data_IF_234351689907
#
_entry.id   IF_234351689907
#
_cell.length_a   1.000
_cell.length_b   1.000
_cell.length_c   1.000
_cell.angle_alpha   90.00
_cell.angle_beta   90.00
_cell.angle_gamma   90.00
#
_symmetry.space_group_name_H-M   'P 1'
#
loop_
_entity.id
_entity.type
_entity.pdbx_description
1 polymer ?
#
# COMPACT_ATOMS: atom_id res chain seq x y z
N UNK A 1 -27.64 18.67 13.23
CA UNK A 1 -27.02 19.51 13.56
C UNK A 1 -26.01 19.25 12.49
N UNK A 2 -25.52 20.15 11.78
CA UNK A 2 -24.72 19.82 10.59
C UNK A 2 -23.21 20.05 11.10
N UNK A 3 -21.95 19.24 10.92
CA UNK A 3 -20.57 19.59 10.99
C UNK A 3 -20.13 19.40 9.97
N UNK A 4 -20.24 20.82 9.42
CA UNK A 4 -19.37 21.48 7.78
C UNK A 4 -17.77 20.56 8.13
N UNK A 5 -17.55 19.98 7.03
CA UNK A 5 -16.25 19.78 6.50
C UNK A 5 -15.25 21.38 6.40
N UNK A 6 -14.47 21.57 6.80
CA UNK A 6 -13.25 22.80 6.69
C UNK A 6 -12.61 22.12 6.29
N UNK A 7 -12.50 22.34 4.99
CA UNK A 7 -10.83 22.70 4.30
C UNK A 7 -10.78 23.86 3.83
N UNK A 8 -9.71 24.72 4.46
CA UNK A 8 -9.14 26.03 4.62
C UNK A 8 -8.20 26.22 3.70
N UNK A 9 -8.31 26.62 2.81
CA UNK A 9 -7.36 27.43 1.62
C UNK A 9 -6.37 28.36 2.74
N UNK A 10 -5.36 28.00 1.98
CA UNK A 10 -4.41 29.09 2.43
C UNK A 10 -3.78 30.25 1.42
N UNK A 11 -4.65 31.40 1.71
CA UNK A 11 -4.21 32.61 0.64
C UNK A 11 -3.31 33.88 1.18
N UNK A 12 -1.70 33.29 0.74
CA UNK A 12 -0.87 34.21 1.55
C UNK A 12 -1.11 35.66 1.20
N UNK A 13 -1.33 36.45 2.46
CA UNK A 13 -1.52 37.92 2.33
C UNK A 13 -0.02 38.39 2.22
N UNK A 14 0.19 39.20 1.47
CA UNK A 14 0.84 39.59 0.98
C UNK A 14 0.68 41.58 1.46
N UNK A 15 1.50 42.28 2.70
CA UNK A 15 1.29 43.35 3.15
C UNK A 15 1.51 44.76 2.12
N UNK A 16 0.26 45.41 2.75
CA UNK A 16 0.18 46.75 1.41
C UNK A 16 1.36 48.06 1.52
N UNK A 17 1.41 49.10 0.62
CA UNK A 17 1.52 50.13 0.99
C UNK A 17 0.73 51.03 -0.01
N UNK A 18 -0.11 52.12 0.66
CA UNK A 18 -0.99 53.19 0.06
C UNK A 18 -1.10 54.05 -0.60
N UNK A 19 -2.43 54.13 -1.58
CA UNK A 19 -1.84 55.39 -2.58
C UNK A 19 -3.64 55.95 -2.20
N UNK A 20 -4.09 57.11 -2.32
CA UNK A 20 -4.86 57.82 -2.17
C UNK A 20 -6.58 57.93 -2.71
N UNK A 21 -7.08 58.37 -2.64
CA UNK A 21 -8.35 58.27 -3.08
C UNK A 21 -8.71 59.53 -4.41
N UNK A 22 -9.61 58.96 -5.24
CA UNK A 22 -10.52 59.89 -5.65
C UNK A 22 -10.97 58.72 -6.68
N UNK A 23 -12.63 59.75 -7.05
CA UNK A 23 -13.59 59.17 -7.27
C UNK A 23 -13.43 58.76 -8.66
N UNK A 24 -13.99 58.05 -9.65
CA UNK A 24 -15.33 58.44 -10.58
C UNK A 24 -15.87 56.95 -10.94
N UNK A 25 -16.90 56.79 -11.61
CA UNK A 25 -17.72 55.77 -12.18
C UNK A 25 -17.52 55.94 -13.43
N UNK A 26 -16.98 54.73 -14.54
CA UNK A 26 -17.47 54.53 -15.76
C UNK A 26 -17.07 53.09 -16.06
N UNK A 27 -18.20 52.44 -17.27
CA UNK A 27 -18.67 51.85 -17.39
C UNK A 27 -17.49 50.76 -18.38
N UNK A 28 -17.51 49.34 -18.72
CA UNK A 28 -17.08 48.21 -20.09
C UNK A 28 -16.60 49.03 -20.96
N UNK A 29 -15.49 49.14 -21.35
CA UNK A 29 -14.56 48.73 -22.35
C UNK A 29 -13.54 49.53 -22.48
N UNK A 30 -12.01 49.00 -22.04
CA UNK A 30 -11.08 49.40 -22.28
C UNK A 30 -9.77 48.17 -21.55
N UNK A 31 -8.66 48.07 -22.11
CA UNK A 31 -7.22 47.32 -22.00
C UNK A 31 -7.18 46.13 -22.69
N UNK A 32 -7.16 45.91 -23.75
CA UNK A 32 -6.51 45.08 -24.78
C UNK A 32 -5.06 45.65 -24.88
N UNK A 33 -3.76 45.94 -24.79
CA UNK A 33 -2.28 46.15 -25.41
C UNK A 33 -1.38 46.30 -24.60
N UNK A 34 -0.46 44.77 -25.06
CA UNK A 34 0.73 45.54 -24.42
C UNK A 34 1.96 44.90 -23.16
N UNK A 35 1.72 44.16 -23.14
CA UNK A 35 3.55 44.03 -23.03
C UNK A 35 4.32 42.64 -23.96
N UNK A 36 4.25 42.44 -25.01
CA UNK A 36 5.52 41.83 -25.45
C UNK A 36 7.30 41.30 -24.96
N UNK A 37 7.92 40.62 -25.28
CA UNK A 37 8.59 39.15 -25.89
C UNK A 37 8.99 37.86 -25.42
N UNK A 38 9.99 37.44 -25.89
CA UNK A 38 9.24 36.16 -26.49
C UNK A 38 10.13 34.94 -25.78
N UNK A 39 9.55 33.54 -26.15
CA UNK A 39 9.96 32.13 -25.62
C UNK A 39 9.96 31.77 -27.02
N UNK A 40 11.10 31.19 -27.45
CA UNK A 40 11.37 30.30 -28.53
C UNK A 40 11.25 28.85 -28.68
N UNK A 41 10.51 28.12 -29.82
CA UNK A 41 10.21 27.31 -30.02
C UNK A 41 11.16 26.62 -31.49
N UNK A 42 11.62 25.16 -31.11
CA UNK A 42 12.62 24.80 -32.40
C UNK A 42 11.74 24.26 -33.93
N UNK A 43 12.42 24.61 -35.06
CA UNK A 43 11.85 24.40 -36.09
C UNK A 43 11.79 22.77 -36.37
N UNK A 44 10.60 21.99 -36.92
CA UNK A 44 10.65 20.73 -37.56
C UNK A 44 10.40 21.25 -39.19
N UNK A 45 10.97 20.84 -39.75
CA UNK A 45 11.15 20.56 -41.57
C UNK A 45 10.05 19.68 -41.85
N UNK A 46 9.28 19.84 -43.08
CA UNK A 46 8.20 19.08 -43.39
C UNK A 46 8.56 17.96 -44.56
N UNK A 47 8.30 16.95 -44.73
CA UNK A 47 8.34 16.37 -46.09
C UNK A 47 7.03 15.52 -46.29
N UNK A 48 6.83 14.67 -46.97
CA UNK A 48 5.45 15.04 -48.02
C UNK A 48 4.57 13.49 -47.97
N UNK A 49 3.29 13.89 -48.50
CA UNK A 49 2.87 12.63 -48.71
C UNK A 49 2.95 11.14 -49.34
N UNK A 50 2.51 10.23 -49.66
CA UNK A 50 2.27 9.75 -50.55
C UNK A 50 1.33 8.38 -50.46
N UNK A 51 0.26 8.02 -50.70
CA UNK A 51 -0.63 7.01 -50.93
C UNK A 51 -0.44 5.50 -51.36
N UNK A 52 -0.76 4.56 -50.71
CA UNK A 52 -1.10 3.60 -52.34
C UNK A 52 -1.05 2.48 -51.36
N UNK A 53 -2.14 1.16 -51.35
CA UNK A 53 -2.69 -0.20 -51.33
C UNK A 53 -2.19 -1.27 -51.12
N UNK A 54 -2.75 -1.89 -50.43
CA UNK A 54 -3.21 -3.50 -50.72
C UNK A 54 -2.23 -4.42 -51.22
N UNK A 55 -1.71 -5.43 -50.26
CA UNK A 55 -1.89 -7.22 -50.80
C UNK A 55 -1.58 -7.62 -49.96
N UNK A 56 -2.35 -8.89 -49.64
CA UNK A 56 -2.79 -9.99 -49.14
C UNK A 56 -1.32 -11.35 -49.65
N UNK A 57 -0.92 -12.24 -48.50
CA UNK A 57 -0.37 -13.52 -48.94
C UNK A 57 0.27 -14.08 -47.13
N UNK A 58 -0.38 -15.23 -46.89
CA UNK A 58 -0.43 -16.54 -47.39
C UNK A 58 0.93 -17.01 -46.97
N UNK A 59 0.91 -17.88 -45.30
CA UNK A 59 1.57 -19.09 -45.13
C UNK A 59 3.32 -19.48 -45.32
N UNK A 60 4.12 -19.84 -44.76
CA UNK A 60 4.30 -21.17 -43.77
C UNK A 60 5.18 -21.50 -42.62
N UNK A 61 4.63 -22.88 -41.85
CA UNK A 61 5.20 -22.91 -41.06
C UNK A 61 6.39 -24.10 -41.13
N UNK A 62 7.34 -24.22 -40.79
CA UNK A 62 7.95 -25.40 -40.49
C UNK A 62 8.00 -26.17 -38.80
N UNK A 63 7.49 -27.35 -39.17
CA UNK A 63 8.14 -28.55 -38.57
C UNK A 63 9.44 -29.30 -38.54
N UNK A 64 10.14 -29.21 -37.78
CA UNK A 64 10.84 -30.42 -37.72
C UNK A 64 10.87 -31.14 -36.72
N UNK A 65 11.53 -32.48 -36.23
CA UNK A 65 10.79 -33.78 -35.23
C UNK A 65 12.49 -34.02 -34.80
N UNK A 66 11.86 -34.83 -33.65
CA UNK A 66 13.02 -36.25 -33.33
C UNK A 66 14.09 -35.60 -33.10
N UNK A 67 14.52 -36.62 -31.19
CA UNK A 67 14.08 -37.59 -30.85
C UNK A 67 15.24 -37.91 -29.84
N UNK A 68 14.68 -38.59 -28.25
CA UNK A 68 15.43 -39.05 -27.38
C UNK A 68 16.79 -39.65 -27.67
N UNK A 69 17.57 -39.75 -26.16
CA UNK A 69 17.93 -40.99 -25.96
C UNK A 69 18.51 -40.34 -24.27
N UNK A 70 18.47 -41.85 -23.44
CA UNK A 70 18.66 -41.83 -21.94
C UNK A 70 19.69 -42.15 -21.35
N UNK A 71 20.35 -41.80 -20.80
CA UNK A 71 21.25 -42.52 -19.34
C UNK A 71 22.43 -43.25 -19.15
N UNK A 72 23.13 -43.74 -18.29
CA UNK A 72 23.00 -43.21 -16.63
C UNK A 72 24.61 -43.24 -16.77
N UNK A 73 25.32 -42.45 -15.27
CA UNK A 73 26.01 -43.53 -14.48
C UNK A 73 27.21 -42.03 -13.19
N UNK A 74 27.11 -42.84 -12.09
CA UNK A 74 27.81 -42.50 -10.84
C UNK A 74 28.97 -42.01 -11.12
N UNK A 75 29.38 -41.45 -10.05
CA UNK A 75 30.98 -41.03 -9.68
C UNK A 75 31.06 -39.97 -8.12
N UNK A 76 31.16 -41.16 -7.31
CA UNK A 76 32.15 -40.43 -5.82
C UNK A 76 33.13 -40.54 -5.73
N UNK A 77 33.22 -39.41 -5.01
CA UNK A 77 35.47 -39.05 -4.86
C UNK A 77 35.83 -38.27 -3.70
N UNK A 78 36.18 -39.36 -3.01
CA UNK A 78 36.74 -39.21 -1.69
C UNK A 78 38.02 -39.30 -1.65
N UNK A 79 39.06 -38.18 -1.62
CA UNK A 79 40.42 -38.07 -1.10
C UNK A 79 41.04 -37.42 -0.13
N UNK A 80 41.52 -38.03 0.72
CA UNK A 80 42.18 -37.27 2.16
C UNK A 80 44.04 -37.34 1.89
N UNK A 81 43.99 -36.10 3.05
CA UNK A 81 45.21 -36.00 3.43
C UNK A 81 46.73 -35.13 2.42
N UNK A 82 47.14 -34.19 3.18
CA UNK A 82 48.38 -34.03 3.71
C UNK A 82 48.94 -33.29 4.48
N UNK A 83 49.20 -34.09 5.70
CA UNK A 83 50.90 -33.85 6.37
C UNK A 83 51.11 -32.23 6.53
N UNK A 84 51.30 -31.98 8.34
CA UNK A 84 51.98 -31.83 9.21
C UNK A 84 53.38 -31.17 9.01
N UNK A 85 53.42 -29.94 9.88
CA UNK A 85 55.13 -29.53 10.16
C UNK A 85 54.67 -29.63 12.00
N UNK A 86 55.93 -30.08 12.31
CA UNK A 86 56.04 -29.97 13.69
C UNK A 86 57.48 -29.85 14.28
N UNK A 87 57.81 -29.70 15.33
CA UNK A 87 58.70 -29.19 16.01
C UNK A 87 59.65 -27.71 16.28
N UNK A 88 60.28 -27.36 17.86
CA UNK A 88 59.96 -28.24 18.88
C UNK A 88 60.16 -27.36 19.97
N UNK A 89 59.64 -28.50 21.17
CA UNK A 89 59.03 -27.90 22.82
C UNK A 89 60.80 -27.35 23.48
N UNK A 90 60.63 -26.68 24.49
CA UNK A 90 61.18 -26.80 25.54
C UNK A 90 60.39 -26.46 26.98
N UNK A 91 60.52 -27.02 28.19
CA UNK A 91 60.14 -27.69 29.06
C UNK A 91 60.26 -26.70 30.29
N UNK A 92 59.59 -27.06 31.34
CA UNK A 92 59.85 -26.28 33.08
C UNK A 92 58.51 -25.43 33.62
N UNK A 93 57.96 -25.33 34.24
CA UNK A 93 57.75 -26.63 35.76
C UNK A 93 56.30 -25.97 36.13
N UNK A 94 56.33 -26.70 36.73
CA UNK A 94 55.01 -26.38 37.65
C UNK A 94 55.09 -26.42 39.57
N UNK A 95 54.79 -25.00 39.57
CA UNK A 95 54.80 -25.35 41.42
C UNK A 95 53.53 -24.24 41.11
N UNK A 96 53.18 -25.12 42.65
CA UNK A 96 52.20 -24.85 43.45
C UNK A 96 52.39 -23.55 44.88
N UNK A 97 51.62 -22.41 44.91
CA UNK A 97 51.46 -21.78 45.92
C UNK A 97 51.68 -20.83 45.62
N UNK A 98 50.46 -19.44 45.64
CA UNK A 98 49.79 -18.38 46.96
C UNK A 98 48.22 -18.36 46.35
N UNK A 99 48.03 -18.67 47.08
CA UNK A 99 45.96 -18.02 47.81
C UNK A 99 46.05 -16.21 48.26
N UNK A 100 45.80 -15.49 47.51
CA UNK A 100 45.06 -14.38 47.52
C UNK A 100 44.15 -14.32 47.30
N UNK A 101 42.63 -14.20 48.53
CA UNK A 101 42.14 -13.80 48.21
C UNK A 101 41.68 -12.21 47.85
N UNK A 102 41.16 -11.54 46.85
CA UNK A 102 40.86 -10.58 46.49
C UNK A 102 39.25 -10.76 46.23
N UNK A 103 38.12 -10.23 47.35
CA UNK A 103 37.05 -10.00 47.72
C UNK A 103 36.89 -9.24 46.09
N UNK A 104 36.00 -9.74 44.85
CA UNK A 104 35.24 -9.04 44.46
C UNK A 104 34.07 -8.42 44.72
N UNK A 105 33.82 -7.07 45.13
CA UNK A 105 32.28 -6.81 45.56
C UNK A 105 31.52 -6.90 43.46
N UNK A 106 30.75 -8.05 43.62
CA UNK A 106 29.88 -8.17 42.49
C UNK A 106 28.80 -6.78 42.89
N UNK A 107 29.60 -5.46 42.43
CA UNK A 107 27.95 -4.81 42.04
C UNK A 107 27.26 -5.05 41.37
N UNK A 108 26.08 -5.28 41.86
CA UNK A 108 24.76 -5.57 40.63
C UNK A 108 24.31 -4.70 40.05
N UNK A 109 24.63 -4.30 38.84
CA UNK A 109 24.52 -3.06 37.93
C UNK A 109 23.20 -4.29 37.37
N UNK A 110 22.16 -3.97 37.80
CA UNK A 110 20.77 -4.47 36.75
C UNK A 110 21.03 -3.54 35.60
N UNK A 111 21.53 -4.49 34.97
CA UNK A 111 21.62 -4.26 33.22
C UNK A 111 20.40 -4.00 32.99
N UNK A 112 18.94 -3.01 32.62
CA UNK A 112 18.11 -2.93 31.95
C UNK A 112 18.15 -3.83 30.81
N UNK A 113 17.57 -4.64 30.21
CA UNK A 113 17.70 -4.96 29.36
C UNK A 113 17.41 -3.95 28.19
N UNK A 114 18.42 -3.64 27.35
CA UNK A 114 17.53 -2.62 26.12
C UNK A 114 16.11 -3.85 25.38
N UNK A 115 15.09 -2.94 25.42
CA UNK A 115 14.08 -3.95 24.41
C UNK A 115 14.93 -3.86 23.55
N UNK A 116 14.97 -4.67 22.58
CA UNK A 116 15.05 -4.65 20.80
C UNK A 116 14.09 -4.04 20.43
N UNK A 117 14.71 -3.13 19.25
CA UNK A 117 13.73 -2.91 18.34
C UNK A 117 12.00 -3.35 17.83
N UNK A 118 12.13 -4.36 18.87
CA UNK A 118 10.86 -5.42 17.73
C UNK A 118 10.07 -5.59 19.30
N UNK A 119 10.25 -4.96 20.41
CA UNK A 119 9.94 -5.01 21.52
C UNK A 119 8.66 -3.67 21.47
N UNK A 120 8.69 -2.89 21.02
CA UNK A 120 8.39 -1.29 20.68
C UNK A 120 6.82 -1.62 20.54
N UNK A 121 6.13 -0.52 20.85
CA UNK A 121 4.59 -0.26 20.14
C UNK A 121 4.40 0.11 18.89
N UNK A 122 3.29 -0.45 18.33
CA UNK A 122 3.24 0.15 16.98
C UNK A 122 2.69 1.38 17.25
N UNK A 123 2.65 2.27 16.29
CA UNK A 123 1.07 3.23 16.51
C UNK A 123 0.79 3.99 14.94
N UNK A 124 0.05 3.35 14.83
CA UNK A 124 -1.04 3.95 13.36
C UNK A 124 -1.22 5.21 13.36
N UNK A 125 -1.07 6.36 13.03
CA UNK A 125 -1.73 7.64 12.80
C UNK A 125 -2.59 7.76 11.45
N UNK A 126 -3.75 7.84 11.52
CA UNK A 126 -4.71 7.63 10.42
C UNK A 126 -5.42 9.02 10.68
N UNK A 127 -6.40 9.48 9.81
CA UNK A 127 -7.34 10.05 9.82
C UNK A 127 -8.38 9.57 10.87
N UNK A 128 -9.06 10.08 11.73
CA UNK A 128 -9.86 9.29 12.55
C UNK A 128 -11.20 9.31 12.12
N UNK A 129 -11.79 8.18 12.53
CA UNK A 129 -13.43 8.19 12.80
C UNK A 129 -13.64 7.50 10.87
N UNK A 130 -12.73 7.57 10.82
CA UNK A 130 -12.75 6.85 8.86
C UNK A 130 -12.23 5.29 8.92
N UNK A 131 -12.54 4.35 8.06
CA UNK A 131 -11.78 3.31 7.73
C UNK A 131 -10.45 3.96 7.01
N UNK A 132 -10.97 4.11 5.84
CA UNK A 132 -9.58 4.62 4.77
C UNK A 132 -9.02 3.89 4.29
N UNK A 133 -7.90 4.65 4.04
CA UNK A 133 -6.49 4.07 3.61
C UNK A 133 -5.61 2.88 4.79
N UNK A 134 -6.35 3.65 5.61
CA UNK A 134 -5.32 3.10 7.02
C UNK A 134 -5.99 1.87 7.93
N UNK A 135 -7.35 1.59 7.14
CA UNK A 135 -7.69 0.26 7.77
C UNK A 135 -7.02 -1.11 7.33
N UNK A 136 -6.95 -1.23 6.17
CA UNK A 136 -5.46 -2.18 6.30
C UNK A 136 -4.37 -2.37 6.69
N UNK A 137 -3.92 -1.00 7.47
CA UNK A 137 -3.04 -1.56 8.46
C UNK A 137 -3.80 -2.31 9.88
N UNK A 138 -4.79 -1.98 9.88
CA UNK A 138 -5.43 -1.71 10.97
C UNK A 138 -5.92 -3.45 10.98
N UNK A 139 -5.96 -4.16 9.50
CA UNK A 139 -6.73 -5.46 9.72
C UNK A 139 -5.25 -6.64 9.48
N UNK A 140 -4.41 -5.57 9.20
CA UNK A 140 -2.73 -6.68 9.11
C UNK A 140 -2.58 -6.85 11.03
N UNK A 141 -2.72 -5.82 11.82
CA UNK A 141 -2.35 -6.05 13.26
C UNK A 141 -3.55 -6.85 14.24
N UNK A 142 -4.52 -6.61 13.33
CA UNK A 142 -5.96 -7.81 14.00
C UNK A 142 -5.67 -8.72 13.94
N UNK A 143 -5.63 -9.44 12.66
CA UNK A 143 -5.22 -10.71 11.65
C UNK A 143 -3.96 -11.57 12.78
N UNK A 144 -2.78 -10.29 12.67
CA UNK A 144 -2.08 -11.11 13.89
C UNK A 144 -2.46 -11.44 15.27
N UNK A 145 -3.21 -10.50 15.50
CA UNK A 145 -3.56 -10.20 17.45
C UNK A 145 -2.05 -8.96 17.75
N UNK A 146 -1.58 -8.55 17.28
CA UNK A 146 -0.51 -7.58 17.47
C UNK A 146 -0.78 -6.54 18.41
N UNK A 147 -0.64 -5.64 19.36
CA UNK A 147 -0.90 -4.69 19.76
C UNK A 147 -1.05 -3.77 19.46
N UNK A 148 -1.05 -2.78 19.30
CA UNK A 148 -1.11 -1.04 18.09
C UNK A 148 -1.86 -0.05 18.82
N UNK A 149 -1.42 0.83 19.18
CA UNK A 149 -2.29 2.43 19.80
C UNK A 149 -2.86 2.76 18.33
N UNK A 150 -4.02 3.14 17.74
CA UNK A 150 -4.69 3.78 16.74
C UNK A 150 -4.82 5.45 17.58
N UNK A 151 -3.57 6.06 17.29
CA UNK A 151 -3.20 7.07 17.74
C UNK A 151 -4.18 8.66 18.06
N UNK A 152 -4.87 8.83 16.71
CA UNK A 152 -5.92 9.50 16.23
C UNK A 152 -7.36 9.31 16.80
N UNK A 153 -7.55 8.21 16.70
CA UNK A 153 -8.70 7.53 17.50
C UNK A 153 -8.76 7.73 18.73
N UNK A 154 -7.60 7.63 19.46
CA UNK A 154 -7.42 7.52 20.91
C UNK A 154 -8.21 8.77 21.88
N UNK A 155 -8.15 10.13 21.34
CA UNK A 155 -8.48 10.79 22.21
C UNK A 155 -9.37 12.36 20.66
N UNK A 156 -10.52 13.10 21.48
CA UNK A 156 -10.83 14.21 20.02
C UNK A 156 -9.69 15.11 19.60
N UNK A 157 -8.50 15.15 20.51
CA UNK A 157 -7.30 15.91 19.98
C UNK A 157 -6.49 15.18 19.12
N UNK A 158 -6.27 13.57 19.03
CA UNK A 158 -5.77 12.94 18.37
C UNK A 158 -5.67 12.92 16.49
N UNK A 159 -6.51 13.94 15.91
CA UNK A 159 -6.14 14.35 14.71
C UNK A 159 -4.92 15.43 14.79
N UNK A 160 -4.37 15.91 15.60
CA UNK A 160 -3.61 16.68 15.90
C UNK A 160 -2.60 16.15 15.61
N UNK A 161 -1.92 14.44 15.83
CA UNK A 161 -0.92 14.22 15.33
C UNK A 161 -0.91 13.76 13.75
N UNK A 162 -2.33 13.65 13.15
CA UNK A 162 -1.73 13.86 11.90
C UNK A 162 -1.62 15.23 10.82
N UNK A 163 -2.08 16.51 11.53
CA UNK A 163 -1.91 17.62 11.08
C UNK A 163 -0.35 17.83 11.55
N UNK A 164 0.25 17.31 12.22
CA UNK A 164 1.96 17.71 12.76
C UNK A 164 2.84 17.30 11.72
N UNK A 165 2.51 15.86 11.12
CA UNK A 165 3.08 15.05 9.95
C UNK A 165 3.15 15.40 8.94
N UNK A 166 1.76 16.10 8.61
CA UNK A 166 1.79 16.66 7.48
C UNK A 166 1.94 17.90 6.92
N UNK A 167 2.06 18.43 7.88
CA UNK A 167 2.19 19.62 7.77
C UNK A 167 3.69 20.25 6.82
N UNK A 168 3.59 21.36 6.02
CA UNK A 168 4.77 22.24 5.20
C UNK A 168 6.00 22.51 5.96
N UNK A 169 5.49 22.36 7.71
CA UNK A 169 6.48 23.16 8.09
C UNK A 169 7.10 21.82 8.56
N UNK A 170 7.05 20.30 8.41
CA UNK A 170 7.58 19.17 8.62
C UNK A 170 9.06 18.66 7.47
N UNK A 171 9.63 19.01 7.69
CA UNK A 171 11.34 18.49 7.30
C UNK A 171 11.80 17.39 7.38
N UNK A 172 10.81 16.65 8.55
CA UNK A 172 11.53 14.71 8.26
C UNK A 172 12.80 15.42 9.35
N UNK A 173 13.55 14.31 9.44
CA UNK A 173 14.79 13.97 10.21
C UNK A 173 16.10 13.23 9.74
N UNK A 174 17.14 12.85 10.70
CA UNK A 174 17.81 12.09 10.44
C UNK A 174 18.15 10.85 10.17
N UNK A 175 16.82 10.33 10.46
CA UNK A 175 16.72 8.78 10.08
C UNK A 175 15.29 8.98 9.01
N UNK A 176 14.74 10.01 7.99
CA UNK A 176 13.81 10.12 7.22
C UNK A 176 13.39 11.32 6.51
N UNK A 177 12.80 11.32 5.13
CA UNK A 177 11.93 12.17 4.90
C UNK A 177 10.40 12.66 5.60
N UNK A 178 9.96 13.37 5.75
CA UNK A 178 8.61 14.14 6.29
C UNK A 178 7.40 13.41 5.29
N UNK A 179 6.28 12.67 6.18
CA UNK A 179 5.34 12.06 5.17
C UNK A 179 4.45 12.88 4.79
N UNK A 180 4.24 12.37 3.41
CA UNK A 180 3.05 13.16 2.16
C UNK A 180 1.98 13.55 3.26
N UNK A 181 1.26 12.01 3.56
CA UNK A 181 0.24 11.84 4.16
C UNK A 181 -0.26 11.05 4.70
N UNK A 182 -1.08 10.52 5.49
CA UNK A 182 -1.52 9.15 6.52
C UNK A 182 -2.41 8.09 5.38
N UNK A 183 -1.75 7.00 5.76
CA UNK A 183 -1.41 6.33 7.20
C UNK A 183 0.20 6.53 7.06
N UNK A 184 0.59 6.20 8.37
CA UNK A 184 1.49 6.69 8.68
C UNK A 184 2.05 5.74 10.47
N UNK A 185 2.84 4.96 10.07
CA UNK A 185 3.65 4.18 10.85
C UNK A 185 4.32 4.26 12.02
N UNK A 186 4.71 4.75 13.23
CA UNK A 186 5.60 4.62 13.94
C UNK A 186 6.22 3.39 14.57
N UNK A 187 6.88 3.15 14.90
CA UNK A 187 7.64 1.91 15.45
C UNK A 187 8.87 2.05 15.96
N UNK A 188 8.66 2.21 17.43
CA UNK A 188 9.74 2.56 18.46
C UNK A 188 10.73 3.90 17.95
N UNK A 189 11.75 3.92 18.22
CA UNK A 189 12.20 5.69 18.13
C UNK A 189 13.21 5.76 16.74
N UNK A 190 13.33 4.45 15.96
CA UNK A 190 13.75 4.76 14.93
C UNK A 190 12.78 4.62 13.55
N UNK A 191 11.66 4.09 13.26
CA UNK A 191 10.93 3.92 12.23
C UNK A 191 10.00 4.84 12.52
N UNK A 192 9.42 5.55 11.20
CA UNK A 192 8.69 6.41 10.66
C UNK A 192 8.46 6.44 9.20
N UNK A 193 7.31 5.71 8.71
CA UNK A 193 7.47 5.00 7.36
C UNK A 193 6.09 5.71 7.00
N UNK A 194 5.74 5.88 6.07
CA UNK A 194 4.11 6.05 5.21
C UNK A 194 3.92 5.13 3.77
N UNK A 195 2.45 5.63 3.19
CA UNK A 195 2.27 4.78 2.20
C UNK A 195 1.67 3.63 2.98
N UNK A 196 0.32 3.12 2.76
CA UNK A 196 -0.30 1.62 2.47
C UNK A 196 0.42 0.31 2.47
N UNK A 197 1.26 0.15 0.90
CA UNK A 197 2.26 -0.61 0.70
C UNK A 197 2.90 -0.84 1.11
N UNK A 198 3.81 0.46 1.64
CA UNK A 198 5.28 0.06 2.02
C UNK A 198 5.49 -0.45 3.23
N UNK A 199 4.17 0.00 4.59
CA UNK A 199 4.34 0.21 5.51
C UNK A 199 3.57 -1.33 5.90
N UNK A 200 2.89 -1.80 5.06
CA UNK A 200 2.69 -3.55 4.81
C UNK A 200 3.61 -4.42 4.51
N UNK A 201 4.35 -4.00 3.49
CA UNK A 201 5.39 -4.48 3.26
C UNK A 201 6.48 -4.54 4.26
N UNK A 202 6.65 -3.50 5.14
CA UNK A 202 7.24 -3.71 6.60
C UNK A 202 7.20 -4.26 7.64
N UNK A 203 5.64 -4.17 7.43
CA UNK A 203 4.79 -5.60 8.58
C UNK A 203 4.61 -6.61 8.15
N UNK A 204 4.44 -7.41 7.10
CA UNK A 204 3.94 -8.60 6.68
C UNK A 204 5.35 -9.16 7.49
N UNK A 205 6.69 -10.02 7.50
CA UNK A 205 7.36 -10.50 8.10
C UNK A 205 7.08 -10.45 9.65
N UNK A 206 6.60 -9.02 10.27
CA UNK A 206 6.97 -8.86 11.28
C UNK A 206 5.86 -9.47 11.98
N UNK A 207 4.61 -9.39 11.06
CA UNK A 207 3.37 -10.17 11.68
C UNK A 207 2.88 -11.54 11.27
N UNK A 208 3.69 -12.41 10.81
CA UNK A 208 3.77 -13.82 9.86
C UNK A 208 2.86 -13.49 8.87
N UNK A 209 2.82 -12.23 7.93
CA UNK A 209 1.78 -12.04 7.14
C UNK A 209 1.83 -12.01 5.64
N UNK A 210 3.31 -12.71 5.72
CA UNK A 210 4.37 -13.22 4.38
C UNK A 210 5.15 -14.59 4.52
N UNK A 211 5.51 -15.23 3.74
CA UNK A 211 6.14 -16.41 3.47
C UNK A 211 7.47 -16.00 4.38
N UNK A 212 7.92 -16.94 4.49
CA UNK A 212 9.45 -16.96 5.33
C UNK A 212 10.49 -16.81 4.32
N UNK A 213 11.72 -15.74 4.51
CA UNK A 213 12.10 -15.00 2.95
C UNK A 213 13.30 -16.04 3.04
N UNK A 214 13.72 -17.38 4.03
CA UNK A 214 14.52 -18.05 3.32
C UNK A 214 14.52 -19.29 2.75
N UNK A 215 12.54 -19.75 2.75
CA UNK A 215 11.89 -20.49 1.52
C UNK A 215 11.56 -19.84 0.32
N UNK A 216 10.99 -18.50 0.36
CA UNK A 216 10.81 -17.43 -0.90
C UNK A 216 10.99 -16.16 -0.40
N UNK A 217 12.55 -16.32 -1.26
CA UNK A 217 13.40 -14.73 -1.27
C UNK A 217 12.39 -13.70 -1.97
N UNK A 218 11.52 -14.33 -2.69
CA UNK A 218 10.62 -12.94 -3.49
C UNK A 218 9.27 -13.35 -3.13
N UNK A 219 8.77 -13.93 -2.45
CA UNK A 219 7.61 -13.82 -1.88
C UNK A 219 6.80 -12.53 -1.71
N UNK A 220 7.30 -11.92 -1.03
CA UNK A 220 7.26 -10.76 -0.20
C UNK A 220 6.41 -9.64 -1.08
N UNK A 221 7.86 -9.22 -2.36
CA UNK A 221 7.20 -8.74 -3.42
C UNK A 221 6.04 -9.05 -4.60
N UNK A 222 5.93 -10.36 -4.31
CA UNK A 222 4.68 -11.00 -5.07
C UNK A 222 3.17 -10.46 -4.33
N UNK A 223 3.44 -10.38 -3.00
CA UNK A 223 2.19 -9.91 -2.24
C UNK A 223 2.24 -8.30 -2.41
N UNK A 224 3.32 -7.94 -2.39
CA UNK A 224 3.59 -6.53 -1.88
C UNK A 224 2.79 -6.06 -3.73
N UNK A 225 2.98 -6.78 -5.31
CA UNK A 225 2.58 -6.04 -6.36
C UNK A 225 0.66 -6.62 -6.07
N UNK A 226 0.30 -7.58 -5.75
CA UNK A 226 -1.08 -8.07 -5.46
C UNK A 226 -1.71 -6.75 -4.73
N UNK A 227 -1.32 -6.26 -2.96
CA UNK A 227 -1.40 -5.54 -2.37
C UNK A 227 -2.07 -3.84 -3.63
N UNK A 228 -0.39 -3.86 -4.11
CA UNK A 228 -0.76 -2.30 -4.79
C UNK A 228 -1.94 -2.27 -5.74
N UNK A 229 -2.05 -3.94 -6.56
CA UNK A 229 -3.15 -3.87 -7.54
C UNK A 229 -4.41 -3.86 -7.27
N UNK A 230 -4.73 -4.17 -5.96
CA UNK A 230 -5.62 -3.88 -4.95
C UNK A 230 -6.09 -2.62 -4.98
N UNK A 231 -5.24 -1.87 -4.39
CA UNK A 231 -5.39 -0.85 -3.86
C UNK A 231 -5.44 0.43 -5.08
N UNK A 232 -4.96 -0.11 -6.71
CA UNK A 232 -5.13 0.55 -7.87
C UNK A 232 -6.82 0.63 -8.20
N UNK A 233 -6.82 -0.46 -8.50
CA UNK A 233 -8.19 -0.59 -8.84
C UNK A 233 -9.30 -0.91 -8.01
N UNK A 234 -9.34 -0.94 -6.74
CA UNK A 234 -10.50 -1.30 -6.31
C UNK A 234 -10.46 -0.42 -4.77
N UNK A 235 -9.41 0.21 -4.53
CA UNK A 235 -9.64 1.54 -4.03
C UNK A 235 -9.76 2.86 -4.55
N UNK A 236 -8.22 3.23 -4.89
CA UNK A 236 -8.07 4.30 -5.63
C UNK A 236 -9.07 4.95 -6.70
N UNK A 237 -9.44 4.09 -7.41
CA UNK A 237 -10.33 3.83 -8.98
C UNK A 237 -11.91 4.03 -8.05
N UNK A 238 -11.93 3.22 -7.66
CA UNK A 238 -13.42 3.61 -6.52
C UNK A 238 -13.22 4.81 -5.86
N UNK A 239 -12.45 5.54 -5.54
CA UNK A 239 -12.66 6.90 -4.66
C UNK A 239 -12.70 8.10 -6.11
N UNK A 240 -12.41 7.52 -7.00
CA UNK A 240 -12.20 8.30 -7.99
C UNK A 240 -13.75 8.67 -8.65
N UNK A 241 -14.30 8.06 -8.66
CA UNK A 241 -15.83 7.69 -9.20
C UNK A 241 -16.62 8.59 -8.69
N UNK A 242 -16.17 9.21 -7.55
CA UNK A 242 -16.97 10.61 -6.64
C UNK A 242 -16.05 11.78 -6.61
N UNK A 243 -15.21 11.68 -6.86
CA UNK A 243 -13.73 12.59 -7.42
C UNK A 243 -12.70 12.49 -8.49
N UNK A 244 -13.55 12.39 -9.92
CA UNK A 244 -13.26 12.21 -10.71
C UNK A 244 -12.03 13.22 -11.55
N UNK A 245 -12.64 15.09 -11.56
CA UNK A 245 -11.85 15.94 -11.67
C UNK A 245 -11.11 16.39 -10.32
N UNK A 246 -11.06 16.54 -9.19
CA UNK A 246 -10.10 17.06 -8.31
C UNK A 246 -10.58 16.43 -6.99
N UNK A 247 -9.80 16.03 -6.27
CA UNK A 247 -10.25 15.60 -4.94
C UNK A 247 -10.45 16.44 -3.83
N UNK A 248 -10.43 17.65 -3.97
CA UNK A 248 -10.66 18.71 -2.93
C UNK A 248 -11.92 19.19 -3.34
N UNK A 249 -12.34 19.15 -4.50
CA UNK A 249 -13.87 19.91 -4.66
C UNK A 249 -14.74 18.36 -4.27
N UNK A 250 -16.14 19.16 -3.84
CA UNK A 250 -17.11 18.38 -3.35
C UNK A 250 -17.96 17.86 -4.47
N UNK A 251 -18.48 16.59 -4.30
CA UNK A 251 -18.83 15.77 -5.28
C UNK A 251 -20.15 15.85 -5.84
N UNK A 252 -20.79 17.03 -5.51
CA UNK A 252 -21.80 17.96 -6.34
C UNK A 252 -21.63 18.79 -7.17
N UNK A 253 -20.25 19.20 -7.13
CA UNK A 253 -19.62 19.81 -8.03
C UNK A 253 -18.83 19.45 -9.30
N UNK A 254 -18.83 17.88 -9.21
CA UNK A 254 -18.47 17.08 -10.00
C UNK A 254 -19.28 16.13 -10.71
N UNK A 255 -20.46 16.06 -10.14
CA UNK A 255 -21.77 14.53 -10.18
C UNK A 255 -21.80 14.59 -11.29
N UNK A 256 -21.82 14.83 -12.78
CA UNK A 256 -22.08 14.93 -13.82
C UNK A 256 -20.56 13.94 -14.29
N UNK A 257 -19.60 14.51 -14.55
CA UNK A 257 -18.31 13.32 -14.56
C UNK A 257 -18.29 12.07 -13.87
N UNK A 258 -18.49 12.20 -12.51
CA UNK A 258 -18.70 11.29 -11.62
C UNK A 258 -19.68 10.18 -12.03
N UNK A 259 -21.01 10.47 -12.82
CA UNK A 259 -21.79 9.71 -13.70
C UNK A 259 -21.15 8.92 -15.12
N UNK A 260 -20.44 9.70 -15.57
CA UNK A 260 -19.34 8.73 -16.72
C UNK A 260 -18.21 8.39 -16.04
N UNK A 261 -17.48 8.80 -14.99
CA UNK A 261 -16.78 7.72 -14.33
C UNK A 261 -17.21 6.24 -13.64
N UNK A 262 -18.01 6.61 -12.97
CA UNK A 262 -18.56 5.27 -12.20
C UNK A 262 -19.02 4.21 -13.41
N UNK A 263 -19.48 4.75 -14.66
CA UNK A 263 -20.15 4.02 -15.77
C UNK A 263 -19.30 3.26 -16.10
N UNK A 264 -17.82 3.93 -16.61
CA UNK A 264 -16.77 3.16 -17.18
C UNK A 264 -16.08 2.31 -16.02
N UNK A 265 -15.96 2.54 -14.39
CA UNK A 265 -15.85 1.95 -13.44
C UNK A 265 -16.53 0.71 -13.26
N UNK A 266 -17.99 0.58 -13.16
CA UNK A 266 -19.06 -0.75 -13.06
C UNK A 266 -18.55 -1.70 -14.47
N UNK A 267 -18.68 -1.27 -15.98
CA UNK A 267 -18.51 -1.71 -16.75
C UNK A 267 -16.99 -2.65 -17.17
N UNK A 268 -16.33 -1.54 -17.10
CA UNK A 268 -14.85 -2.10 -17.48
C UNK A 268 -13.98 -2.49 -16.56
N UNK A 269 -13.53 -1.66 -15.29
CA UNK A 269 -12.65 -1.53 -14.09
C UNK A 269 -12.78 -2.30 -12.88
N UNK A 270 -13.90 -2.44 -12.36
CA UNK A 270 -14.52 -3.56 -11.42
C UNK A 270 -14.23 -5.22 -11.89
N UNK A 271 -14.63 -5.49 -13.26
CA UNK A 271 -15.11 -6.69 -13.94
C UNK A 271 -13.30 -7.13 -14.14
N UNK A 272 -12.46 -6.00 -14.76
CA UNK A 272 -10.91 -6.26 -14.79
C UNK A 272 -10.37 -6.85 -13.59
N UNK A 273 -10.44 -5.84 -12.59
CA UNK A 273 -9.72 -6.22 -11.43
C UNK A 273 -10.24 -7.12 -10.74
N UNK A 274 -11.48 -7.99 -10.50
CA UNK A 274 -12.06 -8.84 -10.07
C UNK A 274 -11.28 -10.32 -10.91
N UNK A 275 -11.51 -9.55 -12.09
CA UNK A 275 -11.21 -11.35 -13.22
C UNK A 275 -9.38 -11.12 -12.86
N UNK A 276 -8.76 -10.50 -12.39
CA UNK A 276 -7.42 -10.54 -12.38
C UNK A 276 -7.34 -11.68 -11.06
N UNK A 277 -7.98 -10.91 -9.98
CA UNK A 277 -7.95 -11.41 -8.77
C UNK A 277 -8.56 -13.13 -8.66
N UNK A 278 -9.44 -13.35 -9.70
CA UNK A 278 -10.10 -14.56 -9.84
C UNK A 278 -8.75 -15.45 -10.82
N UNK A 279 -8.01 -15.07 -11.50
CA UNK A 279 -7.04 -15.52 -12.23
C UNK A 279 -5.73 -15.79 -11.01
N UNK A 280 -5.08 -15.07 -10.21
CA UNK A 280 -4.62 -15.20 -9.11
C UNK A 280 -4.79 -16.43 -7.84
N UNK A 281 -6.17 -16.56 -7.83
CA UNK A 281 -6.63 -17.63 -6.90
C UNK A 281 -6.98 -18.87 -7.60
N UNK A 282 -6.37 -18.97 -8.89
CA UNK A 282 -6.97 -20.38 -9.98
C UNK A 282 -5.38 -20.79 -10.09
N UNK A 283 -4.38 -20.04 -9.97
CA UNK A 283 -2.89 -19.95 -10.56
C UNK A 283 -2.00 -20.58 -9.57
N UNK A 284 -1.10 -21.35 -10.19
CA UNK A 284 -0.53 -22.29 -9.15
C UNK A 284 0.29 -21.73 -7.41
N UNK A 285 0.65 -20.24 -8.28
CA UNK A 285 1.41 -19.68 -6.66
C UNK A 285 -0.03 -19.47 -5.39
N UNK A 286 -1.27 -20.02 -5.79
CA UNK A 286 -2.01 -19.08 -4.68
C UNK A 286 -1.83 -21.00 -3.58
N UNK A 287 -1.41 -22.01 -4.18
CA UNK A 287 -1.57 -23.39 -3.93
C UNK A 287 -2.89 -24.60 -3.26
N UNK A 288 -3.91 -23.92 -4.10
CA UNK A 288 -5.12 -24.31 -3.66
C UNK A 288 -6.10 -23.09 -4.05
N UNK A 289 -5.93 -22.42 -4.02
CA UNK A 289 -6.89 -20.99 -4.37
C UNK A 289 -7.68 -20.85 -3.14
N UNK A 290 -7.24 -20.77 -1.93
CA UNK A 290 -8.04 -20.41 -0.45
C UNK A 290 -7.49 -18.80 -0.07
N UNK A 291 -5.86 -18.65 -0.42
CA UNK A 291 -5.83 -17.74 -0.20
C UNK A 291 -4.82 -17.13 -1.58
N UNK A 292 -4.27 -16.17 -1.70
CA UNK A 292 -3.46 -15.38 -3.11
C UNK A 292 -1.92 -15.53 -2.99
N UNK A 293 -1.57 -15.86 -2.29
CA UNK A 293 -0.34 -16.37 -2.54
C UNK A 293 -0.06 -17.80 -1.62
N UNK A 294 1.41 -18.42 -1.69
CA UNK A 294 1.56 -19.54 -0.98
C UNK A 294 0.92 -20.10 -0.16
N UNK A 295 -0.45 -20.43 -0.20
CA UNK A 295 -1.55 -21.05 0.13
C UNK A 295 -1.53 -20.74 1.78
N UNK A 296 -1.74 -19.59 2.11
CA UNK A 296 -1.60 -18.98 3.25
C UNK A 296 -2.02 -17.77 3.23
N UNK A 297 -2.76 -17.01 4.82
CA UNK A 297 -3.46 -15.75 4.76
C UNK A 297 -1.91 -14.71 4.64
N UNK A 298 -2.03 -13.65 3.72
CA UNK A 298 -1.25 -12.64 3.85
C UNK A 298 -1.84 -11.08 4.01
N UNK A 299 -1.17 -10.61 3.93
CA UNK A 299 -1.65 -9.02 4.14
C UNK A 299 -2.62 -8.80 3.03
N UNK A 300 -1.83 -9.08 1.82
CA UNK A 300 -2.30 -8.89 0.40
C UNK A 300 -4.07 -9.53 0.47
N UNK A 301 -4.20 -10.60 0.94
CA UNK A 301 -5.66 -11.26 1.11
C UNK A 301 -6.09 -10.20 1.98
N UNK A 302 -6.16 -9.67 3.62
CA UNK A 302 -6.79 -8.36 4.04
C UNK A 302 -6.68 -7.64 2.95
N UNK A 303 -5.84 -6.92 2.43
CA UNK A 303 -6.41 -5.70 1.42
C UNK A 303 -7.41 -6.28 0.13
N UNK A 304 -7.12 -7.38 -0.27
CA UNK A 304 -7.80 -7.67 -1.46
C UNK A 304 -9.79 -7.87 -0.46
N UNK A 305 -9.29 -8.39 0.45
CA UNK A 305 -11.10 -8.48 1.33
C UNK A 305 -11.69 -6.95 1.94
N UNK A 306 -10.71 -5.67 1.92
CA UNK A 306 -11.34 -4.70 2.63
C UNK A 306 -11.53 -3.57 1.31
N UNK A 307 -10.78 -4.34 0.57
CA UNK A 307 -11.27 -3.30 -1.07
C UNK A 307 -12.71 -4.12 -1.66
N UNK A 308 -12.40 -5.43 -1.78
CA UNK A 308 -13.99 -5.90 -1.56
C UNK A 308 -15.26 -5.68 -0.97
N UNK A 309 -14.85 -5.36 0.46
CA UNK A 309 -16.16 -5.39 1.21
C UNK A 309 -16.25 -3.24 1.20
N UNK A 310 -15.27 -2.45 0.70
CA UNK A 310 -15.32 -1.34 0.81
C UNK A 310 -16.36 -1.47 -0.79
N UNK A 311 -15.85 -1.37 -1.67
CA UNK A 311 -17.08 -1.56 -2.91
C UNK A 311 -18.07 -2.20 -2.99
N UNK A 312 -18.82 -3.24 -2.12
CA UNK A 312 -19.67 -3.78 -2.21
C UNK A 312 -20.49 -2.93 -1.29
N UNK A 313 -20.05 -2.26 -0.39
CA UNK A 313 -20.52 -0.94 0.15
C UNK A 313 -21.16 0.00 -0.53
N UNK A 314 -19.89 0.59 -1.77
CA UNK A 314 -19.85 1.31 -2.29
C UNK A 314 -21.08 1.09 -3.85
N UNK A 315 -21.36 0.29 -4.37
CA UNK A 315 -21.51 -0.44 -5.79
C UNK A 315 -22.94 -1.93 -4.97
N UNK A 316 -23.18 -1.84 -4.29
CA UNK A 316 -23.64 -3.21 -3.84
C UNK A 316 -24.89 -3.70 -4.85
N UNK A 317 -25.28 -3.01 -6.22
CA UNK A 317 -26.15 -3.36 -7.16
C UNK A 317 -25.22 -4.12 -8.46
N UNK A 318 -23.93 -3.45 -8.45
CA UNK A 318 -23.29 -3.58 -9.19
C UNK A 318 -22.38 -4.82 -9.16
N UNK A 319 -21.83 -5.22 -7.32
CA UNK A 319 -21.34 -6.21 -6.92
C UNK A 319 -22.17 -7.86 -6.52
N UNK A 320 -23.91 -7.09 -6.76
CA UNK A 320 -24.31 -8.47 -6.18
C UNK A 320 -24.61 -8.96 -7.73
N UNK A 321 -24.94 -8.20 -9.00
CA UNK A 321 -25.09 -8.97 -10.08
C UNK A 321 -23.17 -9.53 -10.86
N UNK A 322 -22.30 -8.78 -10.15
CA UNK A 322 -20.79 -9.68 -10.76
C UNK A 322 -21.13 -10.43 -10.14
N UNK A 323 -20.88 -10.94 -8.70
CA UNK A 323 -21.60 -12.33 -7.74
C UNK A 323 -22.62 -13.22 -8.44
N UNK A 324 -23.46 -12.83 -8.86
CA UNK A 324 -24.50 -13.89 -9.55
C UNK A 324 -23.87 -14.22 -10.71
N UNK A 325 -23.40 -13.76 -11.58
CA UNK A 325 -22.44 -14.16 -12.87
C UNK A 325 -21.85 -15.10 -12.74
N UNK A 326 -20.76 -15.36 -11.81
CA UNK A 326 -20.34 -17.25 -11.41
C UNK A 326 -18.65 -16.87 -11.87
N UNK A 327 -18.69 -15.79 -12.77
CA UNK A 327 -17.54 -15.27 -13.67
C UNK A 327 -16.18 -15.46 -12.45
N UNK A 328 -16.59 -14.97 -10.89
CA UNK A 328 -15.89 -14.16 -10.21
C UNK A 328 -15.73 -14.96 -8.45
N UNK A 329 -16.47 -16.38 -8.66
CA UNK A 329 -16.26 -17.40 -7.68
C UNK A 329 -15.55 -17.63 -6.54
N UNK A 330 -14.24 -17.38 -6.98
CA UNK A 330 -13.20 -17.69 -6.15
C UNK A 330 -12.87 -16.69 -5.08
N UNK A 331 -13.02 -15.01 -5.80
CA UNK A 331 -12.90 -13.58 -5.13
C UNK A 331 -14.35 -13.94 -4.33
N UNK A 332 -14.78 -14.00 -4.25
CA UNK A 332 -16.12 -14.16 -3.33
C UNK A 332 -16.13 -15.06 -2.66
N UNK A 333 -15.48 -16.22 -2.44
CA UNK A 333 -15.32 -17.41 -1.67
C UNK A 333 -14.21 -17.17 -0.44
N UNK A 334 -13.33 -16.05 -1.14
CA UNK A 334 -12.55 -15.66 -0.47
C UNK A 334 -12.15 -14.48 0.25
N UNK A 335 -13.24 -13.38 -0.01
CA UNK A 335 -13.74 -12.82 0.89
C UNK A 335 -14.52 -12.92 1.83
N UNK A 336 -15.72 -14.07 1.80
CA UNK A 336 -16.12 -14.89 2.75
C UNK A 336 -15.25 -15.42 3.74
N UNK A 337 -14.35 -16.29 3.27
CA UNK A 337 -13.19 -16.65 4.37
C UNK A 337 -12.18 -15.92 4.90
N UNK A 338 -11.85 -14.90 4.50
CA UNK A 338 -11.13 -13.79 5.20
C UNK A 338 -12.38 -13.46 6.40
N UNK A 339 -13.15 -12.97 5.80
CA UNK A 339 -14.43 -12.18 6.91
C UNK A 339 -14.85 -13.31 8.03
N UNK A 340 -14.87 -14.74 7.61
CA UNK A 340 -15.08 -15.60 8.64
C UNK A 340 -13.61 -15.87 9.40
N UNK A 341 -12.46 -15.23 9.24
CA UNK A 341 -11.41 -15.68 9.80
C UNK A 341 -11.43 -15.10 11.63
N UNK A 342 -11.52 -16.09 12.56
CA UNK A 342 -12.07 -16.02 13.80
C UNK A 342 -11.18 -14.46 14.36
N UNK A 343 -9.95 -14.03 14.40
CA UNK A 343 -9.49 -12.71 14.70
C UNK A 343 -10.04 -11.56 14.06
N UNK A 344 -10.47 -11.43 12.55
CA UNK A 344 -11.02 -10.45 11.70
C UNK A 344 -12.65 -10.37 12.16
N UNK A 345 -13.27 -10.92 12.22
CA UNK A 345 -14.82 -11.30 12.55
C UNK A 345 -14.72 -10.58 13.90
N UNK A 346 -13.88 -11.02 15.13
CA UNK A 346 -13.83 -10.21 16.27
C UNK A 346 -13.53 -8.61 15.94
N UNK A 347 -12.81 -8.12 15.13
CA UNK A 347 -12.61 -6.73 14.48
C UNK A 347 -14.03 -6.21 14.01
N UNK A 348 -14.49 -7.07 13.31
CA UNK A 348 -15.67 -6.75 12.75
C UNK A 348 -16.96 -6.16 13.60
N UNK A 349 -17.13 -7.02 14.52
CA UNK A 349 -18.02 -6.85 15.48
C UNK A 349 -17.41 -6.18 16.87
N UNK A 350 -16.32 -5.87 16.13
CA UNK A 350 -16.20 -4.48 17.36
C UNK A 350 -16.30 -3.20 17.51
N UNK A 351 -16.14 -2.31 18.34
CA UNK A 351 -16.13 -0.70 18.19
C UNK A 351 -15.18 0.03 17.62
N UNK A 352 -13.99 -0.90 17.53
CA UNK A 352 -12.96 -0.01 16.79
C UNK A 352 -12.97 -0.50 15.55
N UNK A 353 -14.45 -1.39 14.83
CA UNK A 353 -14.34 -1.31 13.24
C UNK A 353 -15.58 -0.25 12.83
N UNK A 354 -14.66 1.19 12.34
CA UNK A 354 -15.34 2.38 12.34
C UNK A 354 -16.40 2.07 10.78
N UNK A 355 -17.43 2.78 10.61
CA UNK A 355 -18.35 2.42 9.57
C UNK A 355 -18.17 3.08 8.51
N UNK A 356 -18.24 2.70 7.61
CA UNK A 356 -18.05 3.57 5.86
C UNK A 356 -18.97 4.98 5.97
N UNK A 357 -17.83 5.47 5.35
CA UNK A 357 -18.95 7.35 5.03
C UNK A 357 -18.65 7.96 4.24
N UNK A 358 -18.10 9.30 4.52
CA UNK A 358 -17.50 10.70 3.84
C UNK A 358 -16.05 9.87 3.20
N UNK A 359 -15.86 8.54 3.12
CA UNK A 359 -14.11 7.87 3.17
C UNK A 359 -13.90 7.56 1.57
N UNK A 360 -13.02 6.84 1.58
CA UNK A 360 -12.67 6.19 -0.17
C UNK A 360 -14.04 5.39 -0.67
N UNK A 361 -14.96 4.91 0.12
CA UNK A 361 -15.96 4.13 -0.44
C UNK A 361 -17.14 5.46 0.09
N UNK A 362 -17.90 5.68 -1.12
CA UNK A 362 -19.20 6.13 -0.45
C UNK A 362 -20.51 5.60 -1.46
N UNK A 363 -21.67 5.59 -0.85
CA UNK A 363 -22.81 5.02 -1.69
C UNK A 363 -23.56 5.62 -2.05
N UNK A 364 -23.44 6.03 -3.58
CA UNK A 364 -24.59 7.36 -4.00
C UNK A 364 -25.10 6.16 -5.14
N UNK A 365 -26.87 6.15 -4.46
CA UNK A 365 -27.37 5.06 -6.06
C UNK A 365 -27.05 5.51 -7.45
N UNK A 366 -27.18 7.07 -7.42
CA UNK A 366 -26.81 6.86 -8.84
C UNK A 366 -25.64 6.76 -8.89
N UNK A 367 -24.27 6.74 -8.78
CA UNK A 367 -23.44 6.06 -9.30
C UNK A 367 -23.14 4.85 -9.20
N UNK A 368 -24.50 3.90 -8.92
CA UNK A 368 -24.24 2.29 -8.78
C UNK A 368 -24.87 1.95 -10.10
N UNK A 369 -25.87 2.39 -10.62
CA UNK A 369 -26.11 2.30 -12.00
C UNK A 369 -27.84 1.88 -11.67
N UNK A 370 -28.62 1.47 -12.85
CA UNK A 370 -29.89 1.09 -12.80
C UNK A 370 -30.34 -0.44 -12.48
N UNK A 371 -31.24 -0.57 -12.22
CA UNK A 371 -31.83 -2.21 -11.89
C UNK A 371 -31.47 -3.11 -13.37
#
# INVERSE_FOLDING_TARGET
MMSTCIFRNFQLKTGGIPIARRSDHLTSRDILAHLSAPFVRPSVAPHPHSSSHFHSSHIHSYHTHSSSASLPISGVYHISHLSSFFFPLKRFGIDSKSLHYTSIIMSTRSSKRQKTGEDQPYELIYWPTLPGRGEHIRLAFEASGTPYSDISNESKEGINAVLEQISDKNLGNDNGPPPLAPPILRHGSNVLISQTPNILLYLGPKLGLTPDTDNDPVGAYHINALTLTALDGLSNEAHDTHHPIATGDYYEDQKPESLKKAKDYRNNRLPKFLGYFQRVLEGPASKGGEYLYGGQLTYADLVLFQTVDGVIFAFPKCLAALRSSGKFDKVFAHYERVKAHEKIKAYLESDRRMKYGNGIYRHYPELDGED
#
